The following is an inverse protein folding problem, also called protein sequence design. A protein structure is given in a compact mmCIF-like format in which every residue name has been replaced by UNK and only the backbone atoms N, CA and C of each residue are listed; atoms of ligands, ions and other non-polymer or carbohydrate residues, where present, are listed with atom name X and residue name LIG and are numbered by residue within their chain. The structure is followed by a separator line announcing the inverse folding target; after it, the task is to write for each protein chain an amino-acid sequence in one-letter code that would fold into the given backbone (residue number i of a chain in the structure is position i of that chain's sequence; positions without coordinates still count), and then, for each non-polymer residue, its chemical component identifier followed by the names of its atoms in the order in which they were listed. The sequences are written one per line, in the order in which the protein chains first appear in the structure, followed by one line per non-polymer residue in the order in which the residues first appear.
data_IF_729283952586
#
_entry.id   IF_729283952586
#
_cell.length_a   1.000
_cell.length_b   1.000
_cell.length_c   1.000
_cell.angle_alpha   90.00
_cell.angle_beta   90.00
_cell.angle_gamma   90.00
#
_symmetry.space_group_name_H-M   'P 1'
#
loop_
_entity.id
_entity.type
_entity.pdbx_description
1 polymer ?
#
# COMPACT_ATOMS: atom_id res chain seq x y z
N UNK A 1 7.55 -2.77 -21.72
CA UNK A 1 7.70 -3.37 -19.96
C UNK A 1 7.46 -2.29 -19.25
N UNK A 2 7.77 -1.13 -19.29
CA UNK A 2 8.18 0.08 -18.38
C UNK A 2 6.29 -0.10 -17.85
N UNK A 3 5.07 0.31 -19.04
CA UNK A 3 4.20 0.04 -19.03
C UNK A 3 3.41 -0.55 -18.09
N UNK A 4 3.33 -1.71 -17.89
CA UNK A 4 3.00 -2.34 -16.80
C UNK A 4 3.56 -2.18 -15.23
N UNK A 5 4.88 -1.85 -15.43
CA UNK A 5 5.56 -1.58 -14.45
C UNK A 5 4.54 0.03 -13.26
N UNK A 6 4.44 0.86 -14.78
CA UNK A 6 3.04 1.91 -14.11
C UNK A 6 1.49 1.56 -13.83
N UNK A 7 1.14 1.27 -14.37
CA UNK A 7 -0.14 0.21 -14.12
C UNK A 7 0.21 0.02 -12.33
N UNK A 8 0.71 -0.80 -12.16
CA UNK A 8 0.95 -1.65 -10.91
C UNK A 8 0.91 -0.76 -9.32
N UNK A 9 1.63 -0.07 -9.42
CA UNK A 9 1.96 1.01 -8.76
C UNK A 9 0.87 2.21 -8.28
N UNK A 10 0.69 2.86 -9.45
CA UNK A 10 -1.17 3.02 -10.00
C UNK A 10 -2.24 2.40 -8.92
N UNK A 11 -2.23 1.21 -8.92
CA UNK A 11 -3.24 0.02 -8.42
C UNK A 11 -3.29 0.20 -6.79
N UNK A 12 -1.68 0.45 -6.04
CA UNK A 12 -1.70 0.17 -4.71
C UNK A 12 -2.27 1.90 -4.44
N UNK A 13 -1.76 2.70 -4.76
CA UNK A 13 -2.40 4.13 -4.32
C UNK A 13 -3.92 4.46 -4.47
N UNK A 14 -3.97 4.16 -5.77
CA UNK A 14 -6.11 3.89 -5.45
C UNK A 14 -6.61 3.30 -4.97
N UNK A 15 -5.78 2.19 -4.48
CA UNK A 15 -6.26 1.26 -3.59
C UNK A 15 -6.35 2.38 -2.22
N UNK A 16 -5.46 2.83 -1.74
CA UNK A 16 -5.27 3.79 -0.19
C UNK A 16 -5.74 4.92 -0.38
N UNK A 17 -6.16 5.49 -1.94
CA UNK A 17 -7.11 6.64 -1.69
C UNK A 17 -8.20 6.21 -1.76
N UNK A 18 -9.33 5.26 -1.75
CA UNK A 18 -9.94 4.78 -1.87
C UNK A 18 -10.08 4.74 -0.74
N UNK A 19 -9.50 3.87 0.09
CA UNK A 19 -9.61 3.60 1.57
C UNK A 19 -9.73 4.95 2.46
N UNK A 20 -9.13 6.21 2.17
CA UNK A 20 -8.88 7.18 2.45
C UNK A 20 -10.29 7.89 2.29
N UNK A 21 -10.89 7.73 1.54
CA UNK A 21 -12.33 8.28 1.25
C UNK A 21 -13.43 7.49 1.87
N UNK A 22 -13.12 6.02 2.34
CA UNK A 22 -14.50 5.61 3.18
C UNK A 22 -14.07 5.98 4.70
N UNK A 23 -12.90 6.08 4.83
CA UNK A 23 -12.70 6.37 6.42
C UNK A 23 -12.88 7.90 6.53
N UNK A 24 -13.03 8.78 5.65
CA UNK A 24 -12.85 10.29 5.23
C UNK A 24 -11.94 11.21 6.02
N UNK A 25 -10.49 10.07 5.57
CA UNK A 25 -9.29 10.91 6.09
C UNK A 25 -8.81 11.67 4.54
N UNK A 26 -8.21 12.76 5.55
CA UNK A 26 -7.74 13.96 4.68
C UNK A 26 -5.93 13.49 4.65
N UNK A 27 -4.96 14.28 4.34
CA UNK A 27 -3.49 14.15 3.80
C UNK A 27 -3.17 14.89 5.45
N UNK A 28 -4.12 15.86 6.26
CA UNK A 28 -3.77 16.05 7.58
C UNK A 28 -3.88 15.17 8.43
N UNK A 29 -5.04 14.67 8.25
CA UNK A 29 -5.55 13.06 9.45
C UNK A 29 -4.51 12.55 9.15
N UNK A 30 -4.01 11.84 8.26
CA UNK A 30 -2.93 10.93 7.92
C UNK A 30 -1.87 11.07 8.33
N UNK A 31 -1.26 12.60 7.80
CA UNK A 31 0.00 13.23 8.98
C UNK A 31 -0.19 12.92 10.04
N UNK A 32 -1.31 13.34 11.23
CA UNK A 32 -1.17 12.85 12.58
C UNK A 32 -1.11 11.54 12.56
N UNK A 33 -1.75 10.70 12.34
CA UNK A 33 -1.81 9.32 12.79
C UNK A 33 -0.40 8.29 12.37
N UNK A 34 0.60 8.89 11.22
CA UNK A 34 1.29 8.42 10.22
C UNK A 34 3.01 8.91 10.80
N UNK A 35 2.84 10.16 11.23
CA UNK A 35 3.78 11.13 11.49
C UNK A 35 4.81 11.69 9.87
N UNK A 36 4.34 11.34 8.96
CA UNK A 36 4.63 11.31 7.68
C UNK A 36 4.28 13.01 7.05
N UNK A 37 4.90 13.39 6.65
CA UNK A 37 4.92 15.25 6.25
C UNK A 37 3.68 15.07 5.38
N UNK A 38 2.48 16.05 5.12
CA UNK A 38 1.59 16.39 4.19
C UNK A 38 2.47 16.24 2.63
N UNK A 39 3.14 17.08 2.89
CA UNK A 39 3.91 17.38 1.24
C UNK A 39 4.34 16.00 0.89
N UNK A 40 4.90 15.01 1.93
CA UNK A 40 5.71 13.85 0.91
C UNK A 40 4.77 13.11 0.90
N UNK A 41 2.97 12.92 1.64
CA UNK A 41 1.62 12.14 1.69
C UNK A 41 1.53 12.98 -0.22
N UNK A 42 1.27 14.00 -0.15
CA UNK A 42 0.92 14.62 -1.44
C UNK A 42 1.38 13.77 -2.98
N UNK A 43 2.97 14.28 -2.34
CA UNK A 43 3.67 13.54 -3.27
C UNK A 43 3.71 12.31 -3.54
N UNK A 44 3.27 11.30 -2.54
CA UNK A 44 3.10 9.75 -2.74
C UNK A 44 1.81 9.74 -3.32
N UNK A 45 0.77 10.15 -2.76
CA UNK A 45 -0.26 10.06 -3.91
C UNK A 45 -0.68 10.35 -4.87
N UNK A 46 -0.10 11.82 -5.62
CA UNK A 46 0.58 12.54 -7.11
C UNK A 46 1.68 11.48 -7.94
N UNK A 47 2.05 10.60 -6.73
CA UNK A 47 3.02 9.67 -7.94
C UNK A 47 4.33 10.59 -8.48
N UNK A 48 4.70 11.87 -7.94
CA UNK A 48 5.50 12.89 -7.70
C UNK A 48 7.01 12.38 -6.82
N UNK A 49 6.93 11.02 -6.47
CA UNK A 49 7.81 10.87 -5.89
C UNK A 49 7.28 8.77 -5.13
N UNK A 50 8.80 8.30 -5.05
CA UNK A 50 8.38 6.79 -4.85
C UNK A 50 8.32 6.87 -3.47
N UNK A 51 7.39 5.89 -2.34
CA UNK A 51 6.60 5.85 -1.18
C UNK A 51 7.85 4.70 -0.30
N UNK A 52 8.39 4.68 0.65
CA UNK A 52 9.59 3.94 1.50
C UNK A 52 8.70 2.96 1.91
N UNK A 53 8.91 1.48 2.24
CA UNK A 53 8.35 0.28 2.98
C UNK A 53 7.77 0.72 4.21
N UNK A 54 8.38 1.88 4.87
CA UNK A 54 8.23 2.04 6.04
C UNK A 54 7.01 2.98 6.21
N UNK A 55 7.08 3.87 5.26
CA UNK A 55 6.35 4.57 4.58
C UNK A 55 4.61 4.24 4.11
N UNK A 56 5.31 2.88 3.83
CA UNK A 56 3.26 2.51 3.19
C UNK A 56 3.20 1.93 4.29
N UNK A 57 3.81 0.36 5.22
CA UNK A 57 3.30 -0.37 6.41
C UNK A 57 2.82 1.13 7.14
N UNK A 58 2.71 2.16 7.07
CA UNK A 58 2.13 3.39 8.60
C UNK A 58 1.15 3.25 8.22
N UNK A 59 1.06 4.17 6.72
CA UNK A 59 -0.41 4.20 6.09
C UNK A 59 -1.17 2.58 5.82
N UNK A 60 -0.74 1.72 5.47
CA UNK A 60 -1.86 1.17 5.67
C UNK A 60 -1.73 0.39 6.95
N UNK A 61 -1.22 0.51 8.31
CA UNK A 61 -1.88 0.81 9.72
C UNK A 61 -2.97 1.74 9.76
N UNK A 62 -2.48 2.96 9.62
CA UNK A 62 -3.07 3.71 9.67
C UNK A 62 -4.76 4.06 9.25
N UNK A 63 -4.75 3.22 7.93
CA UNK A 63 -5.72 2.83 7.00
C UNK A 63 -7.03 1.21 7.70
N UNK A 64 -6.41 0.93 8.77
CA UNK A 64 -6.29 -0.75 8.85
C UNK A 64 -6.70 -1.58 7.37
N UNK A 65 -5.03 -1.35 6.95
CA UNK A 65 -4.58 -2.05 6.07
C UNK A 65 -3.99 -3.51 7.01
N UNK A 66 -4.48 -4.75 7.13
CA UNK A 66 -3.44 -5.73 7.18
C UNK A 66 -2.06 -6.42 5.96
N UNK A 67 -1.43 -6.13 6.08
CA UNK A 67 -0.02 -6.22 5.23
C UNK A 67 0.49 -7.41 5.93
N UNK A 68 0.95 -8.15 4.79
CA UNK A 68 1.69 -9.85 5.65
C UNK A 68 3.01 -9.58 4.81
N UNK A 69 4.06 -9.61 5.29
CA UNK A 69 5.41 -9.89 4.44
C UNK A 69 5.54 -11.49 5.32
N UNK A 70 5.52 -11.85 4.14
CA UNK A 70 6.26 -13.52 3.89
C UNK A 70 7.37 -14.04 4.10
N UNK A 71 8.63 -14.64 4.47
CA UNK A 71 9.59 -14.71 3.58
C UNK A 71 9.07 -15.88 2.89
N UNK A 72 9.87 -16.00 1.53
CA UNK A 72 9.59 -17.21 0.70
C UNK A 72 9.87 -18.55 1.11
N UNK A 73 11.02 -18.76 1.80
CA UNK A 73 10.81 -20.06 2.20
C UNK A 73 10.39 -20.77 3.57
N UNK A 74 9.24 -19.42 3.97
CA UNK A 74 8.06 -20.11 4.92
C UNK A 74 7.03 -19.59 4.52
N UNK A 75 6.45 -20.07 3.22
CA UNK A 75 5.35 -19.91 2.65
C UNK A 75 4.81 -21.29 2.23
N UNK A 76 4.18 -21.61 2.98
CA UNK A 76 3.28 -23.13 2.98
C UNK A 76 2.17 -23.25 2.01
N UNK A 77 1.87 -24.52 1.25
CA UNK A 77 1.06 -24.31 0.59
C UNK A 77 -0.38 -24.28 1.02
N UNK A 78 -0.58 -24.10 2.29
CA UNK A 78 -1.85 -23.55 3.02
C UNK A 78 -1.85 -22.12 2.71
N UNK A 79 -1.09 -21.46 2.82
CA UNK A 79 -1.23 -20.09 3.19
C UNK A 79 -1.28 -19.24 1.52
N UNK A 80 -0.61 -19.80 0.54
CA UNK A 80 -0.93 -19.47 -0.78
C UNK A 80 -2.59 -19.96 -1.00
N UNK A 81 -2.64 -21.15 -0.48
CA UNK A 81 -4.56 -21.67 -1.20
C UNK A 81 -5.26 -20.50 -0.34
N UNK A 82 -4.49 -19.87 0.94
CA UNK A 82 -5.45 -19.26 1.61
C UNK A 82 -6.02 -17.75 0.95
N UNK A 83 -4.72 -17.31 0.48
CA UNK A 83 -4.84 -16.12 -0.09
C UNK A 83 -5.03 -15.98 -2.14
N UNK A 84 -5.75 -17.35 -2.50
CA UNK A 84 -6.40 -17.02 -3.58
C UNK A 84 -5.34 -17.00 -5.05
N UNK A 85 -4.15 -16.58 -3.97
CA UNK A 85 -2.71 -16.72 -5.28
C UNK A 85 -2.66 -18.00 -5.76
N UNK A 86 -3.48 -17.81 -7.05
CA UNK A 86 -3.19 -18.60 -8.19
C UNK A 86 -1.91 -17.84 -9.03
N UNK A 87 -0.87 -18.53 -8.32
CA UNK A 87 0.44 -18.16 -9.44
C UNK A 87 0.31 -19.01 -10.65
N UNK A 88 0.30 -18.84 -11.66
CA UNK A 88 0.04 -19.36 -12.98
C UNK A 88 1.43 -19.77 -13.46
N UNK A 89 1.73 -21.08 -13.76
CA UNK A 89 2.92 -21.39 -14.25
C UNK A 89 3.56 -20.34 -15.42
#
# INVERSE_FOLDING_TARGET
MEDVKKNRKVEVFETLKARMKQKQYTNYQLHKLTNISQSSLSRYFNNESDMSLSAFLKICNALDFKCYLVPADEITEEFESSLNLKIKP
#
